data_IF_536650806114
#
_entry.id   IF_536650806114
#
_cell.length_a   1.000
_cell.length_b   1.000
_cell.length_c   1.000
_cell.angle_alpha   90.00
_cell.angle_beta   90.00
_cell.angle_gamma   90.00
#
_symmetry.space_group_name_H-M   'P 1'
#
loop_
_entity.id
_entity.type
_entity.pdbx_description
1 polymer ?
#
# COMPACT_ATOMS: atom_id res chain seq x y z
N UNK A 1 5.58 -66.93 -4.30
CA UNK A 1 4.44 -65.74 -4.78
C UNK A 1 4.03 -65.24 -3.19
N UNK A 2 4.63 -63.79 -2.80
CA UNK A 2 3.67 -63.23 -1.84
C UNK A 2 4.21 -61.83 -2.30
N UNK A 3 4.08 -60.53 -3.36
CA UNK A 3 3.98 -59.76 -4.15
C UNK A 3 4.18 -58.88 -2.63
N UNK A 4 4.53 -57.78 -2.46
CA UNK A 4 4.86 -56.90 -1.54
C UNK A 4 4.30 -55.60 -2.09
N UNK A 5 3.45 -54.58 -1.75
CA UNK A 5 2.87 -53.61 -2.20
C UNK A 5 3.66 -52.32 -2.46
N UNK A 6 3.76 -51.85 -3.58
CA UNK A 6 4.25 -50.56 -3.41
C UNK A 6 4.11 -49.40 -3.26
N UNK A 7 4.53 -48.06 -2.15
CA UNK A 7 4.34 -47.08 -2.18
C UNK A 7 3.09 -46.79 -0.48
N UNK A 8 4.05 -46.71 0.59
CA UNK A 8 3.79 -45.86 1.11
C UNK A 8 4.29 -44.46 1.38
N UNK A 9 4.67 -43.66 0.65
CA UNK A 9 5.75 -42.70 0.10
C UNK A 9 4.73 -41.94 2.14
N UNK A 10 5.34 -42.15 3.47
CA UNK A 10 5.60 -41.63 4.24
C UNK A 10 5.18 -39.87 4.20
N UNK A 11 4.67 -38.77 4.38
CA UNK A 11 4.56 -37.42 4.05
C UNK A 11 6.30 -37.05 4.88
N UNK A 12 6.75 -36.52 3.97
CA UNK A 12 8.16 -35.82 4.55
C UNK A 12 7.67 -34.63 4.88
N UNK A 13 8.38 -35.45 6.58
CA UNK A 13 7.93 -34.28 7.65
C UNK A 13 8.13 -33.12 7.34
N UNK A 14 8.11 -31.91 6.32
CA UNK A 14 8.68 -30.66 6.44
C UNK A 14 8.93 -30.00 7.40
N UNK A 15 10.07 -29.82 8.37
CA UNK A 15 10.46 -29.47 9.34
C UNK A 15 10.45 -27.91 8.98
N UNK A 16 9.45 -27.04 9.17
CA UNK A 16 9.09 -25.55 8.91
C UNK A 16 9.95 -25.34 10.01
N UNK A 17 11.33 -24.42 9.65
CA UNK A 17 12.12 -24.08 10.25
C UNK A 17 11.69 -22.09 10.50
N UNK A 18 11.40 -21.82 12.24
CA UNK A 18 10.94 -20.23 11.90
C UNK A 18 12.08 -19.12 11.75
N UNK A 19 12.04 -18.18 10.94
CA UNK A 19 13.19 -17.73 10.89
C UNK A 19 12.83 -16.29 11.80
N UNK A 20 13.81 -15.98 12.58
CA UNK A 20 13.35 -14.65 13.33
C UNK A 20 13.71 -13.37 12.71
N UNK A 21 13.29 -12.39 13.23
CA UNK A 21 13.68 -11.20 12.46
C UNK A 21 15.33 -11.05 12.99
N UNK A 22 16.22 -10.77 11.93
CA UNK A 22 17.46 -10.65 11.70
C UNK A 22 18.17 -9.26 12.38
N UNK A 23 17.48 -8.33 12.04
CA UNK A 23 17.62 -6.91 12.16
C UNK A 23 16.75 -6.52 13.27
N UNK A 24 16.99 -5.99 14.52
CA UNK A 24 15.98 -4.87 15.25
C UNK A 24 16.67 -3.63 15.39
N UNK A 25 15.85 -2.31 15.63
CA UNK A 25 16.16 -1.10 15.50
C UNK A 25 16.01 -0.26 17.16
N UNK A 26 15.44 -1.69 17.88
CA UNK A 26 15.44 -1.42 19.60
C UNK A 26 16.98 -1.08 19.73
N UNK A 27 18.25 -1.93 19.36
CA UNK A 27 19.45 -1.89 19.73
C UNK A 27 20.21 -0.56 19.38
N UNK A 28 19.64 0.31 18.43
CA UNK A 28 19.85 1.68 17.76
C UNK A 28 19.79 2.76 19.01
N UNK A 29 20.54 3.60 18.97
CA UNK A 29 20.43 5.21 19.73
C UNK A 29 19.00 5.77 18.96
N UNK A 30 18.43 5.99 20.60
CA UNK A 30 17.29 7.15 20.07
C UNK A 30 17.08 8.09 18.97
N UNK A 31 18.71 8.41 18.91
CA UNK A 31 18.31 9.38 17.68
C UNK A 31 17.88 9.00 16.63
N UNK A 32 18.23 7.70 15.78
CA UNK A 32 17.27 7.17 14.91
C UNK A 32 15.96 6.18 14.98
N UNK A 33 15.30 6.54 16.26
CA UNK A 33 14.37 5.54 16.58
C UNK A 33 13.65 6.23 16.74
N UNK A 34 11.86 5.61 15.89
CA UNK A 34 10.67 6.46 15.90
C UNK A 34 10.60 6.23 18.04
N UNK A 35 9.57 7.60 18.15
CA UNK A 35 9.35 8.28 19.92
C UNK A 35 7.81 7.79 20.09
N UNK A 36 6.90 7.59 18.90
CA UNK A 36 5.51 7.57 18.66
C UNK A 36 5.27 6.00 17.92
N UNK A 37 4.25 5.86 18.14
CA UNK A 37 3.87 4.45 17.50
C UNK A 37 3.40 4.36 16.07
N UNK A 38 4.30 3.48 15.35
CA UNK A 38 4.39 3.50 13.06
C UNK A 38 3.17 2.94 13.52
N UNK A 39 2.26 4.12 12.41
CA UNK A 39 1.10 3.70 12.12
C UNK A 39 1.06 3.18 10.31
N UNK A 40 2.10 3.51 9.75
CA UNK A 40 2.57 3.17 8.31
C UNK A 40 3.63 2.34 8.11
N UNK A 41 3.90 1.53 7.34
CA UNK A 41 5.27 1.07 6.84
C UNK A 41 5.07 1.34 4.77
N UNK A 42 5.36 1.91 4.39
CA UNK A 42 5.81 1.86 2.86
C UNK A 42 6.89 1.40 2.23
N UNK A 43 7.08 0.49 1.10
CA UNK A 43 7.77 0.39 0.21
C UNK A 43 8.50 1.43 -0.50
N UNK A 44 9.67 1.38 -1.06
CA UNK A 44 9.82 2.71 -1.79
C UNK A 44 10.09 2.36 -3.20
N UNK A 45 9.15 2.03 -3.64
CA UNK A 45 9.47 1.71 -5.47
C UNK A 45 9.31 2.67 -6.73
N UNK A 46 10.20 2.47 -7.24
CA UNK A 46 10.52 3.43 -8.58
C UNK A 46 9.54 2.50 -9.65
N UNK A 47 8.78 2.94 -10.16
CA UNK A 47 7.66 1.65 -11.00
C UNK A 47 8.29 2.47 -12.44
N UNK A 48 8.60 1.78 -12.56
CA UNK A 48 9.10 2.22 -14.64
C UNK A 48 7.85 1.40 -14.86
N UNK A 49 7.13 1.69 -15.83
CA UNK A 49 5.75 1.10 -16.85
C UNK A 49 6.25 -0.24 -17.28
N UNK A 50 7.17 -0.83 -17.56
CA UNK A 50 7.51 -1.99 -18.17
C UNK A 50 8.77 -3.23 -17.24
N UNK A 51 8.62 -2.74 -16.22
CA UNK A 51 9.71 -4.11 -15.54
C UNK A 51 8.80 -3.93 -14.14
N UNK A 52 9.08 -5.26 -13.86
CA UNK A 52 8.74 -6.09 -12.48
C UNK A 52 9.53 -5.34 -11.63
N UNK A 53 9.54 -5.12 -10.67
CA UNK A 53 10.10 -4.56 -9.37
C UNK A 53 11.40 -4.85 -9.34
N UNK A 54 11.89 -3.68 -9.86
CA UNK A 54 13.33 -3.99 -10.30
C UNK A 54 14.44 -3.65 -8.97
N UNK A 55 14.82 -4.79 -8.05
CA UNK A 55 15.86 -5.18 -7.23
C UNK A 55 16.76 -4.33 -8.00
N UNK A 56 17.39 -3.41 -7.66
CA UNK A 56 18.73 -3.00 -8.72
C UNK A 56 20.01 -4.15 -8.47
N UNK A 57 20.32 -4.78 -9.11
CA UNK A 57 21.59 -5.82 -9.56
C UNK A 57 22.36 -5.27 -9.86
N UNK A 58 23.41 -4.73 -9.39
CA UNK A 58 24.89 -4.31 -9.67
C UNK A 58 25.60 -5.46 -10.42
N UNK A 59 25.76 -5.94 -11.97
CA UNK A 59 26.58 -6.54 -12.59
C UNK A 59 27.88 -7.94 -11.85
N UNK A 60 27.87 -8.51 -13.15
CA UNK A 60 28.15 -9.91 -12.77
C UNK A 60 29.44 -9.22 -12.53
N UNK A 61 29.91 -9.92 -11.26
CA UNK A 61 31.13 -10.19 -11.01
C UNK A 61 31.53 -11.69 -9.90
N UNK A 62 31.59 -12.67 -10.22
CA UNK A 62 31.77 -13.72 -9.38
C UNK A 62 31.80 -13.89 -8.05
N UNK A 63 32.46 -12.56 -7.51
CA UNK A 63 32.44 -12.69 -6.05
C UNK A 63 31.53 -11.67 -5.15
N UNK A 64 30.50 -11.34 -6.00
CA UNK A 64 29.78 -10.04 -5.53
C UNK A 64 27.97 -10.55 -5.18
N UNK A 65 27.71 -11.50 -4.62
CA UNK A 65 26.41 -12.19 -4.21
C UNK A 65 26.03 -11.50 -3.35
N UNK A 66 26.33 -10.22 -2.53
CA UNK A 66 26.05 -9.22 -2.01
C UNK A 66 25.77 -7.54 -2.27
N UNK A 67 24.24 -7.99 -2.57
CA UNK A 67 24.00 -6.48 -3.23
C UNK A 67 22.63 -6.57 -3.66
N UNK A 68 21.55 -7.39 -2.90
CA UNK A 68 20.26 -6.67 -2.96
C UNK A 68 19.50 -5.78 -1.65
N UNK A 69 19.53 -4.39 -2.01
CA UNK A 69 18.83 -3.18 -1.25
C UNK A 69 17.70 -2.34 -1.63
N UNK A 70 17.02 -2.25 -1.04
CA UNK A 70 15.92 -1.48 -1.41
C UNK A 70 15.42 -0.54 -0.20
N UNK A 71 14.60 0.48 -0.63
CA UNK A 71 14.04 1.42 0.69
C UNK A 71 12.87 0.94 0.95
N UNK A 72 12.61 1.58 2.27
CA UNK A 72 11.51 1.42 2.67
C UNK A 72 11.01 2.44 3.96
N UNK A 73 9.61 3.17 3.87
CA UNK A 73 9.87 4.31 5.43
C UNK A 73 8.61 3.84 5.99
N UNK A 74 9.22 4.12 7.10
CA UNK A 74 8.34 4.34 8.35
C UNK A 74 7.43 5.29 9.09
N UNK A 75 6.36 5.41 9.35
CA UNK A 75 5.52 6.93 9.64
C UNK A 75 5.54 6.75 10.98
N UNK A 76 5.53 7.24 11.90
CA UNK A 76 5.08 7.55 13.23
C UNK A 76 3.67 8.25 13.42
N UNK A 77 2.87 7.98 14.33
CA UNK A 77 1.66 9.04 14.49
C UNK A 77 2.11 10.69 14.81
N UNK A 78 3.30 10.61 14.91
CA UNK A 78 3.81 11.88 15.41
C UNK A 78 4.15 13.30 14.25
N UNK A 79 4.06 12.07 13.05
CA UNK A 79 4.57 12.63 11.46
C UNK A 79 6.31 12.45 11.65
N UNK A 80 6.80 11.76 12.43
CA UNK A 80 8.35 11.53 12.00
C UNK A 80 8.50 10.24 10.29
N UNK A 81 8.53 10.96 9.84
CA UNK A 81 8.65 9.89 8.71
C UNK A 81 10.27 9.39 9.08
N UNK A 82 10.65 8.01 8.72
CA UNK A 82 12.30 7.76 8.72
C UNK A 82 12.32 6.78 7.59
N UNK A 83 13.53 6.77 6.50
CA UNK A 83 13.64 6.35 5.51
C UNK A 83 14.83 5.56 5.55
N UNK A 84 15.01 4.16 5.64
CA UNK A 84 15.40 3.29 5.79
C UNK A 84 16.00 2.51 4.49
N UNK A 85 17.25 1.87 4.60
CA UNK A 85 17.77 1.06 3.46
C UNK A 85 17.81 -0.44 3.62
N UNK A 86 17.01 -1.26 3.25
CA UNK A 86 17.61 -2.72 3.98
C UNK A 86 18.25 -3.49 3.09
N UNK A 87 19.39 -3.44 3.33
CA UNK A 87 20.86 -3.95 2.96
C UNK A 87 20.62 -5.26 3.37
N UNK A 88 21.44 -6.47 2.11
CA UNK A 88 22.09 -7.65 2.12
C UNK A 88 23.43 -7.96 2.80
N UNK A 89 23.64 -8.70 3.92
CA UNK A 89 25.11 -8.37 4.49
C UNK A 89 25.42 -9.90 4.83
N UNK A 90 26.92 -10.35 4.42
CA UNK A 90 27.52 -11.67 4.78
C UNK A 90 27.16 -12.04 5.93
N UNK A 91 26.84 -12.89 6.65
CA UNK A 91 26.04 -13.96 8.12
C UNK A 91 27.50 -14.22 8.92
N UNK A 92 27.76 -13.57 9.82
CA UNK A 92 28.69 -13.23 10.97
C UNK A 92 28.04 -14.73 11.88
N UNK A 93 28.88 -15.54 12.34
CA UNK A 93 28.47 -16.50 13.34
C UNK A 93 28.65 -15.82 14.88
N UNK A 94 29.31 -14.90 14.78
CA UNK A 94 29.65 -14.21 16.45
C UNK A 94 28.58 -12.91 16.56
N UNK A 95 27.74 -12.48 15.57
CA UNK A 95 27.05 -11.21 15.47
C UNK A 95 28.30 -10.19 14.74
N UNK A 96 27.95 -9.06 14.72
CA UNK A 96 28.47 -7.77 14.27
C UNK A 96 28.52 -7.27 15.57
N UNK A 97 29.75 -6.49 15.65
CA UNK A 97 29.83 -5.60 17.04
C UNK A 97 29.63 -4.28 16.70
N UNK A 98 29.66 -3.95 15.38
CA UNK A 98 29.48 -2.68 14.82
C UNK A 98 27.31 -2.50 14.76
N UNK A 99 27.37 -3.62 14.57
CA UNK A 99 25.08 -3.74 14.36
C UNK A 99 24.76 -3.82 14.97
N UNK A 100 24.76 -3.31 16.13
CA UNK A 100 24.02 -3.87 17.43
C UNK A 100 22.95 -4.31 17.72
N UNK A 101 21.77 -4.46 16.44
CA UNK A 101 20.55 -4.39 15.37
C UNK A 101 20.98 -6.05 14.98
N UNK A 102 21.51 -6.73 14.48
CA UNK A 102 22.11 -7.72 13.98
C UNK A 102 22.34 -9.25 14.94
N UNK A 103 21.31 -9.91 14.62
CA UNK A 103 21.49 -10.97 15.42
C UNK A 103 22.57 -11.81 15.20
N UNK A 104 23.57 -12.60 15.47
CA UNK A 104 23.87 -13.85 15.20
C UNK A 104 23.77 -14.40 13.81
N UNK A 105 24.18 -14.75 12.65
CA UNK A 105 24.11 -15.09 11.33
C UNK A 105 22.90 -14.37 10.73
N UNK A 106 22.51 -13.07 10.61
CA UNK A 106 21.63 -11.95 10.47
C UNK A 106 22.13 -11.65 9.13
N UNK A 107 20.92 -11.83 8.12
CA UNK A 107 21.78 -11.53 6.44
C UNK A 107 21.09 -9.95 6.44
N UNK A 108 20.16 -9.36 6.93
CA UNK A 108 19.18 -8.08 6.34
C UNK A 108 19.56 -7.33 7.53
N UNK A 109 20.26 -6.40 7.08
CA UNK A 109 20.27 -5.00 8.52
C UNK A 109 19.15 -3.79 7.67
N UNK A 110 18.85 -2.86 8.53
CA UNK A 110 17.96 -1.50 8.36
C UNK A 110 19.41 -0.74 8.53
N UNK A 111 19.32 0.04 7.44
CA UNK A 111 20.53 1.65 7.83
C UNK A 111 19.31 2.56 7.34
N UNK A 112 19.93 3.44 8.75
CA UNK A 112 19.08 4.92 8.67
C UNK A 112 19.72 5.72 7.57
N UNK A 113 18.56 6.01 6.94
CA UNK A 113 18.91 7.08 5.68
C UNK A 113 18.86 8.69 5.84
N UNK A 114 17.60 8.54 6.16
CA UNK A 114 16.84 10.08 6.40
C UNK A 114 15.53 10.54 7.31
N UNK A 115 15.53 11.06 7.81
CA UNK A 115 14.18 11.49 8.49
C UNK A 115 13.42 12.84 8.04
N UNK A 116 12.30 13.12 8.02
CA UNK A 116 11.47 13.96 7.56
C UNK A 116 10.37 14.08 8.48
N UNK A 117 10.56 15.27 9.63
CA UNK A 117 9.07 15.80 10.24
C UNK A 117 8.32 16.62 9.19
N UNK A 118 6.87 16.01 9.79
CA UNK A 118 6.15 16.44 8.34
C UNK A 118 5.22 17.24 8.84
N UNK A 119 5.15 17.78 9.91
CA UNK A 119 3.93 18.08 11.01
C UNK A 119 5.01 19.48 10.78
N UNK A 120 5.95 20.06 10.67
CA UNK A 120 6.46 21.17 10.67
C UNK A 120 6.17 22.26 9.69
N UNK A 121 4.61 22.45 9.39
CA UNK A 121 4.38 23.41 8.61
C UNK A 121 4.56 24.36 8.46
N UNK A 122 3.76 25.05 10.62
CA UNK A 122 3.90 26.45 10.69
C UNK A 122 3.55 26.27 11.98
N UNK A 123 4.32 27.39 13.23
CA UNK A 123 4.59 27.22 14.64
C UNK A 123 3.34 27.41 15.08
N UNK A 124 2.26 27.90 14.89
CA UNK A 124 0.82 28.10 15.03
C UNK A 124 -0.31 27.03 14.84
N UNK A 125 0.02 26.09 13.85
CA UNK A 125 -0.93 25.15 13.73
C UNK A 125 -0.94 24.23 14.87
N UNK A 126 -2.20 23.64 15.20
CA UNK A 126 -2.85 22.41 16.24
C UNK A 126 -1.67 21.35 15.70
N UNK A 127 -1.27 20.13 16.68
CA UNK A 127 -0.41 19.05 16.14
C UNK A 127 -1.39 18.23 15.81
N UNK A 128 -1.19 17.93 14.15
CA UNK A 128 -2.43 16.98 13.53
C UNK A 128 -1.38 15.32 13.65
N UNK A 129 -2.16 14.82 13.70
CA UNK A 129 -2.02 12.75 14.14
C UNK A 129 -1.51 12.41 12.17
N UNK A 130 -0.50 12.21 11.96
CA UNK A 130 -0.39 11.02 10.65
C UNK A 130 -1.34 10.07 11.23
N UNK A 131 -1.73 9.37 10.07
CA UNK A 131 -2.17 7.89 10.17
C UNK A 131 -1.60 7.00 9.04
N UNK A 132 -1.24 7.42 8.11
CA UNK A 132 -0.98 6.42 5.98
C UNK A 132 0.23 6.80 5.47
N UNK A 133 0.87 6.20 5.08
CA UNK A 133 1.85 7.14 4.33
C UNK A 133 1.70 6.43 2.72
N UNK A 134 1.69 7.31 1.26
CA UNK A 134 1.96 6.64 0.37
C UNK A 134 3.46 7.92 -0.49
N UNK A 135 4.20 7.13 -1.31
CA UNK A 135 4.85 7.62 -2.23
C UNK A 135 4.34 7.85 -4.05
N UNK A 136 4.53 8.97 -4.26
CA UNK A 136 4.07 8.60 -5.71
C UNK A 136 4.55 7.71 -6.24
N UNK A 137 4.17 7.06 -7.36
CA UNK A 137 4.83 6.04 -7.74
C UNK A 137 5.74 5.99 -8.80
N UNK A 138 5.72 7.03 -9.63
CA UNK A 138 7.25 7.83 -10.49
C UNK A 138 7.89 8.39 -9.88
N UNK A 139 7.70 9.33 -9.33
CA UNK A 139 8.50 9.71 -8.48
C UNK A 139 8.34 10.15 -6.74
N UNK A 140 9.30 9.35 -6.11
CA UNK A 140 9.46 9.30 -4.82
C UNK A 140 10.21 10.29 -4.34
N UNK A 141 10.69 11.14 -4.40
CA UNK A 141 10.46 12.46 -3.78
C UNK A 141 9.10 13.17 -3.42
N UNK A 142 8.22 12.41 -3.98
CA UNK A 142 6.87 13.14 -3.70
C UNK A 142 5.90 12.28 -2.80
N UNK A 143 5.81 12.72 -1.00
CA UNK A 143 4.88 11.82 -0.29
C UNK A 143 3.68 12.44 0.48
N UNK A 144 2.65 11.78 0.15
CA UNK A 144 1.64 11.97 0.63
C UNK A 144 1.02 11.63 2.35
N UNK A 145 0.82 11.92 3.07
CA UNK A 145 -0.17 11.06 4.52
C UNK A 145 -1.10 11.81 4.89
N UNK A 146 -1.98 11.20 5.20
CA UNK A 146 -3.03 11.31 5.70
C UNK A 146 -3.70 11.58 6.99
N UNK A 147 -3.90 12.70 7.39
CA UNK A 147 -4.32 13.05 9.06
C UNK A 147 -5.75 12.84 9.47
N UNK A 148 -5.55 12.76 10.78
CA UNK A 148 -6.66 12.66 11.33
C UNK A 148 -7.63 14.09 11.01
N UNK A 149 -7.49 15.08 10.97
CA UNK A 149 -8.20 16.31 10.63
C UNK A 149 -8.99 16.13 8.65
N UNK A 150 -9.13 15.03 8.09
CA UNK A 150 -9.38 15.15 6.99
C UNK A 150 -8.54 15.66 6.06
N UNK A 151 -7.81 15.59 6.23
CA UNK A 151 -6.55 16.58 5.22
C UNK A 151 -5.40 15.33 4.54
N UNK A 152 -5.38 15.77 3.66
CA UNK A 152 -3.63 14.62 2.77
C UNK A 152 -2.71 15.94 2.54
N UNK A 153 -1.62 15.41 3.40
CA UNK A 153 -0.71 16.78 3.49
C UNK A 153 0.44 16.01 2.13
N UNK A 154 0.81 16.78 1.57
CA UNK A 154 1.73 16.94 0.72
C UNK A 154 3.28 17.61 0.72
N UNK A 155 4.55 16.28 0.44
CA UNK A 155 5.41 16.72 1.10
C UNK A 155 6.60 16.27 -0.15
N UNK A 156 7.81 17.11 0.11
CA UNK A 156 9.51 16.55 -0.82
C UNK A 156 10.25 15.51 0.20
N UNK A 157 10.96 14.76 0.08
CA UNK A 157 12.57 14.53 0.41
C UNK A 157 12.91 15.30 0.41
N UNK A 158 13.63 15.81 -0.75
CA UNK A 158 15.01 17.01 -0.32
C UNK A 158 14.44 18.77 -1.18
N UNK A 159 13.53 19.31 -0.41
CA UNK A 159 13.23 20.53 -0.03
C UNK A 159 12.39 21.37 -0.36
N UNK A 160 11.98 20.74 -1.83
CA UNK A 160 10.84 22.20 -2.48
C UNK A 160 9.74 21.72 -2.16
N UNK A 161 8.66 22.86 -1.26
CA UNK A 161 7.32 22.96 -0.95
C UNK A 161 6.78 22.39 -2.22
N UNK A 162 5.88 21.60 -2.28
CA UNK A 162 4.96 21.01 -3.59
C UNK A 162 3.91 21.84 -3.26
N UNK A 163 3.36 22.51 -4.79
CA UNK A 163 2.22 22.88 -4.71
C UNK A 163 0.89 22.07 -5.47
N UNK A 164 -0.13 21.59 -4.70
CA UNK A 164 -0.47 21.96 -4.09
C UNK A 164 -0.02 21.22 -2.81
N UNK A 165 0.30 21.65 -1.27
CA UNK A 165 0.80 21.34 -0.22
C UNK A 165 -0.22 20.66 0.78
N UNK A 166 -1.44 21.35 0.59
CA UNK A 166 -3.06 20.15 1.51
C UNK A 166 -4.00 19.89 0.68
N UNK A 167 -4.55 18.83 0.83
CA UNK A 167 -5.54 18.03 -0.10
C UNK A 167 -6.89 17.93 1.22
N UNK A 168 -7.58 18.69 0.71
CA UNK A 168 -9.03 19.20 1.64
C UNK A 168 -9.98 19.11 1.04
N UNK A 169 -11.10 18.07 1.47
CA UNK A 169 -12.62 18.48 0.93
C UNK A 169 -12.86 19.46 1.44
N UNK A 170 -13.96 20.44 0.92
CA UNK A 170 -14.92 21.20 1.49
C UNK A 170 -15.95 20.62 2.27
N UNK A 171 -16.44 18.91 1.82
CA UNK A 171 -17.14 18.57 2.40
C UNK A 171 -16.89 17.95 3.86
N UNK A 172 -15.98 18.11 3.99
CA UNK A 172 -15.13 18.06 5.75
C UNK A 172 -14.87 19.06 6.32
N UNK A 173 -15.50 20.52 5.94
CA UNK A 173 -14.61 21.84 6.57
C UNK A 173 -15.28 21.88 7.70
N UNK A 174 -16.04 21.20 8.37
CA UNK A 174 -17.08 21.42 9.57
C UNK A 174 -17.15 19.81 10.61
N UNK A 175 -16.30 19.03 10.54
CA UNK A 175 -16.45 17.96 10.77
C UNK A 175 -15.08 17.32 10.66
N UNK A 176 -14.19 17.16 11.83
CA UNK A 176 -13.18 16.42 11.25
C UNK A 176 -13.19 14.92 10.98
N UNK A 177 -12.60 13.80 10.59
CA UNK A 177 -12.21 13.01 10.00
C UNK A 177 -10.76 12.55 9.55
N UNK A 178 -11.04 11.11 10.27
CA UNK A 178 -9.52 10.52 9.70
C UNK A 178 -9.86 10.32 8.16
N UNK A 179 -8.33 10.34 7.39
CA UNK A 179 -8.20 9.87 6.34
C UNK A 179 -7.66 8.63 6.66
N UNK A 180 -8.33 7.48 6.56
CA UNK A 180 -8.34 5.82 6.74
C UNK A 180 -6.96 5.35 5.72
N UNK A 181 -7.01 5.48 4.43
CA UNK A 181 -6.29 4.78 3.58
C UNK A 181 -5.98 5.72 2.55
N UNK A 182 -4.92 5.92 1.61
CA UNK A 182 -4.62 6.08 0.30
C UNK A 182 -4.15 5.25 -0.47
N UNK A 183 -4.61 5.61 -1.69
CA UNK A 183 -3.89 4.46 -2.82
C UNK A 183 -3.75 5.61 -4.55
N UNK A 184 -2.68 5.70 -4.99
CA UNK A 184 -2.65 6.02 -6.03
C UNK A 184 -2.79 4.92 -7.60
N UNK A 185 -3.27 5.69 -8.20
CA UNK A 185 -3.76 4.80 -9.54
C UNK A 185 -2.01 4.23 -10.46
N UNK A 186 -2.36 2.95 -10.15
CA UNK A 186 -1.33 2.42 -10.95
C UNK A 186 -1.39 2.71 -12.62
N UNK A 187 -2.36 3.56 -13.00
CA UNK A 187 -2.54 3.69 -14.64
C UNK A 187 -2.44 4.96 -15.12
N UNK A 188 -2.60 5.87 -13.67
CA UNK A 188 -2.47 7.61 -13.89
C UNK A 188 -2.09 7.85 -12.45
N UNK A 189 -0.60 8.42 -12.92
CA UNK A 189 0.27 8.64 -11.46
C UNK A 189 0.03 9.62 -10.82
N UNK A 190 -0.67 10.82 -11.41
CA UNK A 190 -1.27 12.08 -11.38
C UNK A 190 -2.86 11.71 -9.96
N UNK A 191 -3.25 10.53 -10.02
CA UNK A 191 -4.28 10.71 -8.94
C UNK A 191 -4.54 9.55 -8.42
N UNK A 192 -5.11 10.20 -6.82
CA UNK A 192 -5.44 8.96 -6.00
C UNK A 192 -6.16 9.35 -5.81
N UNK A 193 -6.35 8.18 -4.80
CA UNK A 193 -8.09 7.83 -3.67
C UNK A 193 -7.58 8.23 -2.38
N UNK A 194 -8.76 9.11 -1.66
CA UNK A 194 -8.74 8.94 -0.09
C UNK A 194 -10.15 8.48 0.45
N UNK A 195 -9.74 7.64 1.56
CA UNK A 195 -10.85 7.02 2.41
C UNK A 195 -11.00 7.87 3.47
N UNK A 196 -12.01 7.48 4.06
CA UNK A 196 -12.32 8.78 5.30
C UNK A 196 -13.30 7.60 6.28
N UNK A 197 -12.92 7.71 7.78
CA UNK A 197 -13.81 7.71 8.69
C UNK A 197 -15.09 8.09 8.88
N UNK A 198 -15.83 9.00 8.22
CA UNK A 198 -17.05 9.43 7.80
C UNK A 198 -17.19 8.58 6.80
N UNK A 199 -17.34 7.50 6.01
CA UNK A 199 -17.55 6.78 5.06
C UNK A 199 -17.45 7.62 3.50
N UNK A 200 -16.50 8.63 3.72
CA UNK A 200 -16.40 8.82 2.12
C UNK A 200 -15.18 8.76 1.23
N UNK A 201 -15.29 8.77 0.47
CA UNK A 201 -13.78 8.24 -0.35
C UNK A 201 -13.96 9.74 -1.52
N UNK A 202 -12.51 9.81 -1.43
CA UNK A 202 -12.47 10.89 -2.30
C UNK A 202 -11.60 10.72 -3.30
N UNK A 203 -11.81 11.12 -4.58
CA UNK A 203 -10.57 11.14 -5.84
C UNK A 203 -9.72 12.67 -6.15
N UNK A 204 -8.45 12.82 -5.62
CA UNK A 204 -7.96 13.37 -6.17
C UNK A 204 -6.71 13.96 -7.52
N UNK A 205 -6.69 14.59 -7.98
CA UNK A 205 -5.56 14.81 -8.93
C UNK A 205 -4.21 15.60 -7.94
N UNK A 206 -2.92 15.19 -7.86
CA UNK A 206 -2.24 15.96 -7.03
C UNK A 206 -1.85 17.61 -7.61
N UNK A 207 -2.37 17.84 -8.72
CA UNK A 207 -2.10 19.46 -9.56
C UNK A 207 -3.45 20.03 -9.02
N UNK A 208 -4.53 19.83 -8.45
CA UNK A 208 -5.62 20.17 -7.71
C UNK A 208 -5.60 20.19 -5.82
N UNK A 209 -5.98 21.11 -5.34
CA UNK A 209 -5.93 21.05 -3.85
C UNK A 209 -7.39 20.53 -3.42
N UNK A 210 -8.42 20.93 -4.52
CA UNK A 210 -9.62 20.42 -4.00
C UNK A 210 -9.85 18.65 -4.77
N UNK A 211 -10.86 17.62 -4.33
CA UNK A 211 -10.86 16.56 -4.68
C UNK A 211 -11.61 17.22 -6.14
N UNK A 212 -11.29 15.75 -7.20
CA UNK A 212 -12.36 15.90 -8.34
C UNK A 212 -13.63 15.18 -8.27
N UNK A 213 -13.52 14.52 -7.14
CA UNK A 213 -14.79 13.43 -6.89
C UNK A 213 -15.07 13.15 -5.20
N UNK A 214 -16.22 13.27 -4.98
CA UNK A 214 -15.97 13.00 -3.24
C UNK A 214 -17.67 12.49 -3.49
N UNK A 215 -17.34 10.99 -3.33
CA UNK A 215 -18.48 10.17 -2.97
C UNK A 215 -18.78 9.98 -1.42
N UNK A 216 -19.82 10.59 -1.28
CA UNK A 216 -20.76 10.72 0.38
C UNK A 216 -21.98 9.92 -0.50
N UNK A 217 -21.93 8.87 1.34
CA UNK A 217 -22.95 8.16 0.88
C UNK A 217 -22.68 7.07 0.49
N UNK A 218 -22.03 6.50 -0.65
CA UNK A 218 -21.62 5.14 -1.12
C UNK A 218 -21.32 4.23 -0.33
N UNK A 219 -20.78 4.45 1.17
CA UNK A 219 -20.84 3.37 1.90
C UNK A 219 -21.79 3.25 2.99
N UNK A 220 -22.94 4.28 2.65
CA UNK A 220 -24.07 3.97 3.77
C UNK A 220 -23.69 4.99 5.03
N UNK A 221 -22.82 5.97 4.64
CA UNK A 221 -22.26 6.36 5.76
C UNK A 221 -21.27 5.42 7.14
N UNK A 222 -20.61 4.31 6.70
CA UNK A 222 -20.04 3.22 7.24
C UNK A 222 -18.41 3.64 7.03
N UNK A 223 -17.88 4.07 8.15
CA UNK A 223 -16.44 4.29 8.16
C UNK A 223 -15.39 3.33 7.13
N UNK A 224 -14.90 3.86 5.83
CA UNK A 224 -14.16 2.83 5.06
C UNK A 224 -12.75 2.56 5.78
N UNK A 225 -12.46 1.37 5.96
CA UNK A 225 -10.63 1.33 6.56
C UNK A 225 -9.62 1.08 5.47
N UNK A 226 -10.30 0.71 4.35
CA UNK A 226 -9.25 0.48 3.44
C UNK A 226 -9.98 1.00 1.94
N UNK A 227 -8.85 1.04 1.13
CA UNK A 227 -9.05 1.78 -0.41
C UNK A 227 -7.83 0.70 -1.42
N UNK A 228 -8.01 0.86 -2.16
CA UNK A 228 -6.97 0.13 -3.04
C UNK A 228 -7.69 0.14 -4.82
N UNK A 229 -6.65 0.72 -5.73
CA UNK A 229 -6.99 0.68 -7.29
C UNK A 229 -6.31 -0.80 -7.92
N UNK A 230 -7.21 -0.97 -8.64
CA UNK A 230 -7.07 -2.19 -8.78
C UNK A 230 -5.64 -2.49 -9.74
N UNK A 231 -4.80 -3.38 -9.39
CA UNK A 231 -3.46 -3.48 -11.28
C UNK A 231 -3.98 -3.78 -12.32
N UNK A 232 -4.91 -4.42 -12.52
CA UNK A 232 -5.15 -4.82 -13.78
C UNK A 232 -6.35 -4.64 -14.63
N UNK A 233 -6.93 -3.40 -14.03
CA UNK A 233 -8.29 -3.31 -14.85
C UNK A 233 -8.38 -1.42 -14.18
N UNK A 234 -7.98 -0.43 -15.49
CA UNK A 234 -7.96 0.85 -15.14
C UNK A 234 -9.65 1.61 -15.01
N UNK A 235 -9.93 2.25 -13.93
CA UNK A 235 -10.96 2.56 -13.49
C UNK A 235 -11.32 1.98 -12.45
N UNK A 236 -10.77 0.81 -12.34
CA UNK A 236 -11.61 -0.26 -11.14
C UNK A 236 -10.71 0.02 -9.43
N UNK A 237 -11.87 0.29 -8.56
CA UNK A 237 -11.18 0.10 -6.90
C UNK A 237 -11.97 -0.52 -6.64
N UNK A 238 -11.33 -1.05 -5.46
CA UNK A 238 -12.26 -1.22 -3.77
C UNK A 238 -12.22 -0.79 -2.82
N UNK A 239 -12.99 -0.53 -2.27
CA UNK A 239 -12.94 -0.25 -0.82
C UNK A 239 -13.60 -1.59 0.37
N UNK A 240 -13.16 -1.46 1.77
CA UNK A 240 -13.93 -2.04 2.38
C UNK A 240 -14.35 -1.05 3.86
N UNK A 241 -15.11 -1.28 3.94
CA UNK A 241 -16.11 -0.58 5.39
C UNK A 241 -15.95 -1.51 6.36
N UNK A 242 -16.37 -0.20 7.57
CA UNK A 242 -16.03 -1.13 9.31
C UNK A 242 -17.02 -1.90 9.39
N UNK A 243 -18.32 -2.55 8.65
CA UNK A 243 -18.78 -3.70 8.34
C UNK A 243 -18.66 -4.88 7.90
N UNK A 244 -17.76 -4.49 7.26
CA UNK A 244 -17.18 -5.65 7.00
C UNK A 244 -17.24 -5.81 5.19
N UNK A 245 -18.31 -4.75 4.88
CA UNK A 245 -18.79 -4.78 3.45
C UNK A 245 -17.45 -4.39 2.32
N UNK A 246 -17.26 -5.27 1.41
CA UNK A 246 -16.45 -4.65 0.04
C UNK A 246 -17.38 -4.23 -0.97
N UNK A 247 -16.84 -3.15 -1.34
CA UNK A 247 -17.29 -2.68 -2.41
C UNK A 247 -16.50 -2.37 -3.68
N UNK A 248 -16.83 -2.87 -5.05
CA UNK A 248 -16.01 -2.74 -5.81
C UNK A 248 -16.63 -1.35 -7.02
N UNK A 249 -15.86 -0.76 -7.30
CA UNK A 249 -16.27 0.55 -8.31
C UNK A 249 -15.31 0.29 -9.61
N UNK A 250 -16.34 0.75 -10.60
CA UNK A 250 -15.87 0.57 -12.31
C UNK A 250 -16.07 1.97 -12.82
N UNK A 251 -15.40 3.00 -12.53
CA UNK A 251 -15.76 4.60 -13.19
C UNK A 251 -16.09 4.14 -14.57
N UNK A 252 -15.97 3.75 -15.22
CA UNK A 252 -16.30 3.35 -16.70
C UNK A 252 -17.70 3.17 -16.56
N UNK A 253 -18.15 2.31 -15.56
CA UNK A 253 -19.55 2.17 -16.05
C UNK A 253 -20.32 2.70 -14.80
N UNK A 254 -20.32 3.08 -13.99
CA UNK A 254 -21.06 3.83 -13.32
C UNK A 254 -19.73 4.11 -11.96
N UNK A 255 -19.84 6.19 -12.34
CA UNK A 255 -19.05 6.89 -11.55
C UNK A 255 -19.72 7.50 -10.49
N UNK A 256 -20.98 6.98 -9.95
CA UNK A 256 -21.71 7.84 -9.11
C UNK A 256 -21.57 6.80 -7.71
N UNK A 257 -21.33 5.74 -7.80
CA UNK A 257 -21.61 4.71 -6.65
C UNK A 257 -20.86 3.55 -6.64
N UNK A 258 -20.64 2.49 -6.25
CA UNK A 258 -20.30 1.01 -6.38
C UNK A 258 -20.84 0.26 -7.29
N UNK A 259 -20.67 -0.21 -8.32
CA UNK A 259 -21.12 -1.28 -8.96
C UNK A 259 -21.66 -2.41 -8.23
N UNK A 260 -20.79 -2.56 -7.59
CA UNK A 260 -20.95 -4.18 -6.71
C UNK A 260 -20.92 -3.91 -4.81
N UNK A 261 -21.52 -4.57 -4.48
CA UNK A 261 -20.97 -4.90 -2.88
C UNK A 261 -21.03 -6.30 -2.34
N UNK A 262 -20.15 -6.52 -1.62
CA UNK A 262 -20.10 -8.28 -1.00
C UNK A 262 -19.72 -7.80 0.19
N UNK A 263 -21.12 -8.38 1.07
CA UNK A 263 -20.74 -8.37 2.70
C UNK A 263 -21.49 -10.10 3.16
N UNK A 264 -20.37 -10.36 3.85
CA UNK A 264 -19.99 -11.59 4.47
C UNK A 264 -21.75 -11.93 5.58
N UNK A 265 -22.01 -13.20 4.90
CA UNK A 265 -23.37 -13.41 5.79
C UNK A 265 -23.36 -13.59 7.40
N UNK A 266 -24.28 -13.63 8.40
CA UNK A 266 -23.78 -13.71 9.85
C UNK A 266 -23.25 -14.58 9.97
N UNK A 267 -23.19 -15.86 9.72
CA UNK A 267 -22.43 -17.07 10.17
C UNK A 267 -20.97 -16.66 9.24
N UNK A 268 -20.68 -15.95 8.72
CA UNK A 268 -19.41 -16.09 7.38
C UNK A 268 -18.27 -15.03 8.47
N UNK A 269 -16.86 -15.55 8.92
CA UNK A 269 -16.32 -14.30 9.39
C UNK A 269 -15.95 -13.24 8.57
N UNK A 270 -15.78 -12.19 9.40
CA UNK A 270 -15.95 -10.63 9.09
C UNK A 270 -14.50 -10.65 8.15
N UNK A 271 -14.53 -9.89 7.34
CA UNK A 271 -13.07 -9.14 6.42
C UNK A 271 -12.70 -8.36 7.32
N UNK A 272 -11.39 -8.49 7.74
CA UNK A 272 -10.95 -7.33 8.31
C UNK A 272 -9.63 -6.54 7.37
N UNK A 273 -9.72 -6.72 6.37
CA UNK A 273 -8.43 -6.75 5.23
C UNK A 273 -8.69 -7.27 4.10
N UNK A 274 -8.23 -6.32 2.88
CA UNK A 274 -7.87 -7.16 1.44
C UNK A 274 -6.72 -6.87 0.65
N UNK A 275 -6.09 -7.48 -0.39
CA UNK A 275 -5.13 -6.98 -1.00
C UNK A 275 -5.23 -7.46 -2.14
N UNK A 276 -5.31 -6.62 -3.47
CA UNK A 276 -5.01 -6.84 -4.74
C UNK A 276 -3.58 -7.38 -5.28
N UNK A 277 -3.71 -8.68 -6.10
CA UNK A 277 -2.20 -9.05 -6.68
C UNK A 277 -2.33 -7.75 -7.90
N UNK A 278 -0.71 -7.27 -7.78
CA UNK A 278 0.20 -6.99 -8.73
C UNK A 278 -0.02 -7.89 -10.22
N UNK A 279 0.13 -9.03 -9.91
CA UNK A 279 0.00 -9.99 -11.09
C UNK A 279 -0.93 -9.86 -12.46
N UNK A 280 -0.99 -9.01 -13.41
CA UNK A 280 -2.15 -9.46 -14.46
C UNK A 280 -2.08 -10.47 -15.36
N UNK A 281 -1.66 -11.25 -14.54
CA UNK A 281 -1.93 -13.18 -15.45
C UNK A 281 -2.73 -13.67 -14.52
N UNK A 282 -3.13 -13.43 -13.32
CA UNK A 282 -3.85 -14.12 -12.26
C UNK A 282 -4.43 -13.38 -11.48
N UNK A 283 -5.09 -11.97 -11.89
CA UNK A 283 -5.92 -11.17 -11.06
C UNK A 283 -6.25 -11.76 -10.06
N UNK A 284 -6.20 -11.66 -8.46
CA UNK A 284 -6.15 -12.14 -7.50
C UNK A 284 -6.73 -11.56 -6.37
N UNK A 285 -7.53 -11.11 -5.52
CA UNK A 285 -7.90 -10.86 -4.20
C UNK A 285 -7.64 -11.53 -2.87
N UNK A 286 -6.82 -11.47 -2.29
CA UNK A 286 -6.40 -11.50 -0.41
C UNK A 286 -7.56 -11.49 0.20
N UNK A 287 -8.15 -12.04 1.25
CA UNK A 287 -9.02 -11.23 2.26
C UNK A 287 -8.47 -12.24 3.42
N UNK A 288 -8.20 -11.13 4.44
CA UNK A 288 -7.49 -11.86 5.66
C UNK A 288 -9.48 -11.62 6.56
N UNK A 289 -9.68 -12.49 7.52
CA UNK A 289 -10.59 -12.74 8.30
C UNK A 289 -10.65 -13.05 9.25
N UNK A 290 -11.70 -12.45 10.11
CA UNK A 290 -11.83 -12.51 11.42
C UNK A 290 -11.08 -13.71 12.40
N UNK A 291 -11.31 -14.79 11.80
CA UNK A 291 -11.30 -15.97 12.82
C UNK A 291 -9.70 -16.52 11.89
N UNK A 292 -8.70 -15.70 11.79
CA UNK A 292 -6.82 -15.75 10.99
C UNK A 292 -7.34 -16.73 9.94
N UNK A 293 -8.24 -16.45 9.42
CA UNK A 293 -7.86 -17.52 7.91
C UNK A 293 -7.80 -16.93 6.52
N UNK A 294 -6.99 -16.91 5.44
CA UNK A 294 -6.56 -15.68 4.37
C UNK A 294 -7.06 -16.72 3.31
N UNK A 295 -8.54 -16.47 2.64
CA UNK A 295 -8.89 -16.52 1.34
C UNK A 295 -8.42 -15.79 0.08
N UNK A 296 -7.95 -16.44 -0.95
CA UNK A 296 -7.42 -15.88 -2.18
C UNK A 296 -8.67 -16.21 -3.67
N UNK A 297 -8.91 -15.25 -3.93
CA UNK A 297 -10.34 -15.67 -5.04
C UNK A 297 -9.41 -14.58 -6.32
N UNK A 298 -9.91 -15.31 -7.35
CA UNK A 298 -9.72 -14.75 -8.57
C UNK A 298 -10.82 -13.78 -8.92
N UNK A 299 -10.27 -12.71 -10.10
CA UNK A 299 -11.00 -11.72 -10.14
C UNK A 299 -11.65 -11.82 -12.01
N UNK A 300 -11.62 -13.00 -12.01
CA UNK A 300 -11.74 -13.78 -13.61
C UNK A 300 -13.19 -13.01 -14.28
N UNK A 301 -13.87 -12.88 -13.61
CA UNK A 301 -15.46 -12.04 -13.68
C UNK A 301 -15.29 -10.79 -13.81
N UNK A 302 -14.91 -9.94 -13.49
CA UNK A 302 -14.62 -8.63 -13.63
C UNK A 302 -14.84 -7.95 -14.84
N UNK A 303 -14.10 -8.63 -15.61
CA UNK A 303 -13.91 -8.15 -17.00
C UNK A 303 -15.20 -8.27 -18.26
N UNK A 304 -16.11 -8.83 -17.92
CA UNK A 304 -17.48 -8.90 -18.89
C UNK A 304 -17.15 -9.07 -19.92
N UNK A 305 -16.29 -9.30 -21.29
CA UNK A 305 -16.04 -9.20 -22.41
C UNK A 305 -16.10 -10.36 -22.90
N UNK A 306 -17.12 -10.94 -24.30
CA UNK A 306 -16.37 -11.87 -25.27
C UNK A 306 -15.16 -12.07 -25.93
N UNK A 307 -14.51 -12.86 -26.55
CA UNK A 307 -13.43 -13.49 -27.10
C UNK A 307 -13.11 -13.12 -28.56
N UNK A 308 -13.67 -11.66 -29.11
CA UNK A 308 -12.98 -11.47 -30.27
C UNK A 308 -12.76 -9.97 -30.16
N UNK A 309 -11.71 -9.33 -29.06
CA UNK A 309 -11.81 -7.89 -29.85
C UNK A 309 -10.35 -7.75 -29.17
N UNK A 310 -9.49 -6.62 -29.65
CA UNK A 310 -8.00 -5.97 -28.70
C UNK A 310 -8.40 -6.07 -27.49
N UNK A 311 -7.22 -6.63 -26.34
CA UNK A 311 -6.70 -7.23 -25.16
C UNK A 311 -7.93 -5.44 -24.13
N UNK A 312 -9.12 -6.11 -23.66
CA UNK A 312 -9.86 -4.87 -23.41
C UNK A 312 -9.04 -4.12 -22.46
N UNK A 313 -7.69 -4.06 -21.82
CA UNK A 313 -7.13 -3.43 -21.22
C UNK A 313 -7.40 -1.92 -21.97
N UNK A 314 -6.63 -2.82 -23.43
CA UNK A 314 -6.26 -0.93 -24.38
C UNK A 314 -7.58 0.23 -24.90
N UNK A 315 -8.68 -1.25 -24.51
CA UNK A 315 -10.04 -0.77 -25.11
C UNK A 315 -10.48 0.70 -23.59
N UNK A 316 -9.82 -0.07 -22.31
CA UNK A 316 -10.18 0.75 -20.86
C UNK A 316 -9.84 1.87 -20.63
N UNK A 317 -8.76 1.65 -21.33
CA UNK A 317 -7.69 2.71 -20.72
C UNK A 317 -7.69 3.98 -21.43
N UNK A 318 -7.50 4.53 -22.64
CA UNK A 318 -8.51 5.32 -23.15
C UNK A 318 -9.29 5.59 -22.73
N UNK A 319 -10.63 5.23 -22.55
CA UNK A 319 -11.93 5.54 -21.74
C UNK A 319 -11.87 6.17 -20.56
N UNK A 320 -11.09 5.44 -19.44
CA UNK A 320 -10.67 5.70 -18.76
C UNK A 320 -9.99 6.95 -18.56
N UNK A 321 -9.08 7.32 -18.92
CA UNK A 321 -8.25 8.82 -19.02
C UNK A 321 -8.74 9.35 -19.63
N UNK A 322 -9.42 9.65 -20.63
CA UNK A 322 -10.24 10.19 -21.11
C UNK A 322 -11.76 11.01 -20.13
N UNK A 323 -11.83 9.64 -19.20
CA UNK A 323 -12.52 10.06 -18.54
C UNK A 323 -12.36 11.21 -17.21
N UNK A 324 -11.03 10.62 -17.05
CA UNK A 324 -10.53 11.61 -15.88
C UNK A 324 -10.02 12.94 -16.24
N UNK A 325 -9.31 13.12 -17.44
CA UNK A 325 -9.38 13.95 -17.92
C UNK A 325 -10.93 15.46 -18.57
N UNK A 326 -12.01 14.49 -18.10
CA UNK A 326 -13.31 15.38 -18.31
C UNK A 326 -13.88 15.76 -16.98
N UNK A 327 -13.34 15.63 -15.66
CA UNK A 327 -13.46 15.80 -14.14
C UNK A 327 -13.05 17.19 -14.22
#
# INVERSE_FOLDING_TARGET
>A
MHTRPPGVTTPTSHTHIPRPPTFSTAALSQKYSHQSPIVSLSPITTSTPHNSPSSHLLTDDESATIGLSFQLASLDRSGLLIIWVAVETKPHPQGSESDLGLIPNGRVKLVWSAALDTTRSSPDSIPVQSLCVRFHSIDTNHIFFGTDEGTVVHCTRYSRRPIPRLYRSHAHAHCPCDVTSLSFSPWQPDYFLASYSNGNISLYNIKKANPLVVWTESTNGIAVSKVEWAWHIPGVFLALDGHSTLYLWNLTENDRGPTHSYSPAEDTPAILSFSLSPSSTSPSIALCRSNSTIEIHQLSSLTGAPADSETPEKLLLPNFTNYLHSL
#
